data_IF_896039652882
#
_entry.id   IF_896039652882
#
_cell.length_a   1.000
_cell.length_b   1.000
_cell.length_c   1.000
_cell.angle_alpha   90.00
_cell.angle_beta   90.00
_cell.angle_gamma   90.00
#
_symmetry.space_group_name_H-M   'P 1'
#
loop_
_entity.id
_entity.type
_entity.pdbx_description
1 polymer ?
#
# COMPACT_ATOMS: atom_id res chain seq x y z
N UNK A 1 83.50 -18.37 16.20
CA UNK A 1 82.15 -17.36 16.82
C UNK A 1 81.39 -17.16 15.60
N UNK A 2 80.13 -17.76 15.19
CA UNK A 2 79.38 -17.60 13.74
C UNK A 2 78.73 -16.20 14.43
N UNK A 3 78.22 -14.68 13.71
CA UNK A 3 77.57 -13.96 14.24
C UNK A 3 76.17 -13.95 13.23
N UNK A 4 75.44 -13.75 14.70
CA UNK A 4 73.96 -14.11 13.38
C UNK A 4 73.55 -13.33 12.89
N UNK A 5 73.49 -12.77 11.75
CA UNK A 5 72.82 -11.43 11.19
C UNK A 5 71.44 -11.45 11.93
N UNK A 6 71.14 -10.06 12.13
CA UNK A 6 69.97 -9.64 12.42
C UNK A 6 69.16 -9.62 11.03
N UNK A 7 67.66 -10.15 11.27
CA UNK A 7 67.36 -9.72 9.98
C UNK A 7 66.05 -8.72 9.93
N UNK A 8 66.76 -7.18 9.33
CA UNK A 8 66.20 -6.21 9.27
C UNK A 8 64.88 -6.61 8.25
N UNK A 9 64.01 -5.75 9.01
CA UNK A 9 62.50 -5.95 8.74
C UNK A 9 62.12 -5.18 7.16
N UNK A 10 61.70 -5.48 6.66
CA UNK A 10 61.97 -4.81 5.40
C UNK A 10 60.11 -4.00 5.60
N UNK A 11 59.80 -2.66 5.52
CA UNK A 11 58.80 -1.76 5.53
C UNK A 11 57.96 -2.24 4.32
N UNK A 12 56.77 -3.00 4.43
CA UNK A 12 55.95 -2.50 3.04
C UNK A 12 55.82 -1.36 2.40
N UNK A 13 55.99 -1.34 1.18
CA UNK A 13 55.12 0.31 0.43
C UNK A 13 54.00 -0.44 -0.66
N UNK A 14 53.12 0.99 -0.18
CA UNK A 14 52.16 0.87 -0.89
C UNK A 14 51.97 1.44 -2.02
N UNK A 15 51.58 0.26 -2.96
CA UNK A 15 51.29 0.38 -4.43
C UNK A 15 49.73 1.93 -4.80
N UNK A 16 50.15 2.71 -5.22
CA UNK A 16 49.25 3.69 -4.87
C UNK A 16 48.66 3.32 -6.49
N UNK A 17 49.41 3.42 -7.93
CA UNK A 17 49.10 3.24 -9.26
C UNK A 17 48.13 1.72 -9.64
N UNK A 18 48.34 0.36 -8.45
CA UNK A 18 47.50 -0.54 -9.10
C UNK A 18 45.87 -0.50 -8.13
N UNK A 19 46.31 0.66 -7.05
CA UNK A 19 45.03 0.80 -6.35
C UNK A 19 44.39 1.94 -7.29
N UNK A 20 44.54 2.53 -7.49
CA UNK A 20 43.77 3.29 -8.56
C UNK A 20 42.86 2.88 -9.74
N UNK A 21 43.69 2.03 -10.47
CA UNK A 21 43.21 1.29 -11.28
C UNK A 21 42.55 0.18 -11.03
N UNK A 22 42.13 -0.52 -10.08
CA UNK A 22 41.34 -0.90 -9.71
C UNK A 22 40.02 -0.01 -9.02
N UNK A 23 40.53 1.05 -8.15
CA UNK A 23 39.04 2.03 -8.22
C UNK A 23 38.15 2.28 -9.39
N UNK A 24 39.21 2.70 -10.63
CA UNK A 24 38.57 3.41 -12.03
C UNK A 24 38.02 2.06 -12.52
N UNK A 25 38.58 0.99 -12.32
CA UNK A 25 37.87 -0.46 -13.15
C UNK A 25 37.07 -0.21 -12.13
N UNK A 26 36.78 -0.43 -10.68
CA UNK A 26 34.93 -0.70 -10.15
C UNK A 26 34.26 0.49 -10.32
N UNK A 27 34.58 1.83 -11.01
CA UNK A 27 33.70 2.86 -11.12
C UNK A 27 33.05 2.76 -12.66
N UNK A 28 33.99 2.29 -13.14
CA UNK A 28 33.23 2.10 -14.84
C UNK A 28 32.75 0.73 -15.03
N UNK A 29 33.04 0.00 -14.26
CA UNK A 29 31.76 -1.30 -13.93
C UNK A 29 30.89 -1.10 -13.65
N UNK A 30 30.73 -0.29 -12.20
CA UNK A 30 29.49 0.14 -12.14
C UNK A 30 28.75 1.11 -12.79
N UNK A 31 29.15 2.00 -13.21
CA UNK A 31 27.94 2.63 -14.16
C UNK A 31 28.12 2.06 -15.45
N UNK A 32 28.46 1.35 -16.07
CA UNK A 32 27.98 0.59 -16.92
C UNK A 32 27.14 -0.37 -16.43
N UNK A 33 27.10 -1.20 -15.15
CA UNK A 33 26.21 -2.10 -14.69
C UNK A 33 24.62 -0.88 -14.29
N UNK A 34 24.93 -0.10 -13.20
CA UNK A 34 23.80 0.86 -13.56
C UNK A 34 22.86 1.76 -14.51
N UNK A 35 23.50 1.73 -15.73
CA UNK A 35 23.51 2.22 -16.99
C UNK A 35 22.50 0.76 -17.68
N UNK A 36 23.10 -0.04 -17.48
CA UNK A 36 22.33 -1.83 -17.76
C UNK A 36 20.54 -2.21 -17.14
N UNK A 37 20.76 -1.80 -15.73
CA UNK A 37 19.90 -1.75 -15.18
C UNK A 37 18.66 -1.10 -15.24
N UNK A 38 18.51 0.25 -16.38
CA UNK A 38 17.90 1.41 -16.25
C UNK A 38 16.92 0.47 -17.51
N UNK A 39 17.74 -0.73 -18.43
CA UNK A 39 17.30 -0.94 -19.53
C UNK A 39 16.11 -1.66 -19.14
N UNK A 40 15.65 -2.13 -18.09
CA UNK A 40 14.58 -2.90 -17.44
C UNK A 40 13.15 -2.15 -18.34
N UNK A 41 13.52 -1.55 -19.18
CA UNK A 41 11.86 -1.00 -19.80
C UNK A 41 10.93 -2.04 -19.95
N UNK A 42 10.70 -1.92 -18.98
CA UNK A 42 8.83 -1.94 -18.98
C UNK A 42 8.27 -3.32 -19.00
N UNK A 43 8.52 -4.53 -18.95
CA UNK A 43 7.56 -5.76 -19.22
C UNK A 43 6.25 -4.90 -19.11
N UNK A 44 5.58 -4.20 -20.02
CA UNK A 44 3.71 -3.39 -19.68
C UNK A 44 3.20 -5.22 -19.30
N UNK A 45 3.13 -4.77 -18.10
CA UNK A 45 2.27 -6.15 -17.20
C UNK A 45 0.97 -5.16 -17.38
N UNK A 46 0.42 -5.96 -18.60
CA UNK A 46 -1.27 -5.33 -18.74
C UNK A 46 -1.78 -5.76 -17.27
N UNK A 47 -1.66 -5.03 -16.52
CA UNK A 47 -2.49 -5.02 -15.35
C UNK A 47 -4.06 -5.73 -15.31
N UNK A 48 -4.33 -7.12 -15.73
CA UNK A 48 -6.26 -7.19 -15.74
C UNK A 48 -6.91 -5.89 -15.00
N UNK A 49 -7.53 -5.04 -15.47
CA UNK A 49 -8.25 -4.04 -14.61
C UNK A 49 -9.62 -5.61 -14.56
N UNK A 50 -9.35 -6.19 -13.34
CA UNK A 50 -10.15 -6.97 -12.92
C UNK A 50 -11.11 -6.04 -12.35
N UNK A 51 -12.30 -6.01 -12.53
CA UNK A 51 -13.25 -5.31 -12.19
C UNK A 51 -13.49 -6.44 -10.88
N UNK A 52 -12.52 -5.41 -9.96
CA UNK A 52 -12.83 -5.87 -8.34
C UNK A 52 -14.37 -6.10 -8.28
N UNK A 53 -14.98 -6.72 -8.59
CA UNK A 53 -16.41 -6.40 -8.02
C UNK A 53 -16.18 -5.64 -6.40
N UNK A 54 -16.52 -4.44 -6.27
CA UNK A 54 -16.27 -3.75 -5.53
C UNK A 54 -17.47 -4.47 -3.74
N UNK A 55 -16.04 -4.86 -3.10
CA UNK A 55 -16.68 -5.68 -1.57
C UNK A 55 -18.19 -4.32 -1.74
N UNK A 56 -19.48 -5.52 -1.88
CA UNK A 56 -20.82 -4.93 -1.69
C UNK A 56 -20.50 -4.49 -0.16
N UNK A 57 -20.28 -3.84 0.41
CA UNK A 57 -20.18 -3.13 1.84
C UNK A 57 -21.79 -3.26 1.92
N UNK A 58 -22.46 -4.40 2.35
CA UNK A 58 -23.65 -4.36 2.73
C UNK A 58 -24.20 -3.47 3.30
N UNK A 59 -24.73 -1.59 3.04
CA UNK A 59 -24.60 -0.52 3.66
C UNK A 59 -26.03 -1.02 4.38
N UNK A 60 -25.99 -0.82 5.96
CA UNK A 60 -27.01 -1.17 6.40
C UNK A 60 -27.99 -0.58 6.67
N UNK A 61 -29.32 -0.79 6.21
CA UNK A 61 -30.70 -0.17 6.39
C UNK A 61 -30.37 0.85 7.56
N UNK A 62 -30.63 2.09 7.48
CA UNK A 62 -30.50 3.25 8.53
C UNK A 62 -31.52 4.02 8.76
N UNK A 63 -32.46 3.50 9.55
CA UNK A 63 -33.34 4.27 10.85
C UNK A 63 -33.40 4.87 11.60
N UNK A 64 -33.20 6.56 10.80
CA UNK A 64 -33.14 7.54 12.26
C UNK A 64 -33.96 8.31 12.55
N UNK A 65 -34.67 8.47 13.74
CA UNK A 65 -35.55 9.79 14.13
C UNK A 65 -34.95 10.72 14.78
N UNK A 66 -35.33 12.02 14.24
CA UNK A 66 -34.41 13.34 14.70
C UNK A 66 -35.56 13.58 15.85
N UNK A 67 -35.08 15.06 16.60
CA UNK A 67 -35.64 15.57 17.91
C UNK A 67 -36.73 16.40 17.30
N UNK A 68 -37.19 16.74 16.10
CA UNK A 68 -38.24 17.33 15.33
C UNK A 68 -39.35 16.06 15.19
N UNK A 69 -39.34 14.62 15.40
CA UNK A 69 -40.37 13.89 15.06
C UNK A 69 -40.62 13.08 13.63
N UNK A 70 -39.71 13.80 13.03
CA UNK A 70 -39.01 13.25 11.45
C UNK A 70 -38.33 11.79 11.50
N UNK A 71 -38.90 11.02 10.41
CA UNK A 71 -37.98 9.82 10.11
C UNK A 71 -37.66 9.59 9.01
N UNK A 72 -36.60 9.18 8.99
CA UNK A 72 -35.61 9.32 7.63
C UNK A 72 -35.28 7.71 7.49
N UNK A 73 -35.17 7.19 6.38
CA UNK A 73 -34.67 5.96 6.12
C UNK A 73 -33.63 5.84 4.93
N UNK A 74 -32.33 5.63 5.26
CA UNK A 74 -31.02 5.78 4.40
C UNK A 74 -30.79 7.68 3.91
N UNK A 75 -31.35 8.23 4.94
CA UNK A 75 -31.36 9.53 5.09
C UNK A 75 -32.62 10.32 3.74
N UNK A 76 -33.39 9.24 3.26
CA UNK A 76 -34.47 9.44 2.46
C UNK A 76 -35.75 10.18 3.67
N UNK A 77 -36.43 11.25 4.09
CA UNK A 77 -37.85 11.19 4.59
C UNK A 77 -39.02 10.54 4.37
N UNK A 78 -39.30 10.03 4.99
CA UNK A 78 -40.56 8.96 5.66
C UNK A 78 -41.31 9.45 6.26
N UNK A 79 -43.32 9.37 5.73
CA UNK A 79 -43.94 9.25 6.66
C UNK A 79 -44.25 8.07 7.48
N UNK A 80 -44.78 7.98 9.07
CA UNK A 80 -45.07 7.29 9.97
C UNK A 80 -46.11 5.72 8.77
N UNK A 81 -47.28 6.17 8.19
CA UNK A 81 -47.83 5.81 7.08
C UNK A 81 -46.97 5.41 5.91
N UNK A 82 -46.07 5.49 5.26
CA UNK A 82 -45.21 5.58 4.57
C UNK A 82 -44.14 4.42 4.82
N UNK A 83 -43.35 4.51 5.96
CA UNK A 83 -42.52 3.56 6.32
C UNK A 83 -42.78 2.45 6.67
N UNK A 84 -44.21 1.61 6.82
CA UNK A 84 -43.96 0.01 6.57
C UNK A 84 -43.66 -0.31 5.26
N UNK A 85 -44.66 0.49 4.00
CA UNK A 85 -44.33 0.37 2.50
C UNK A 85 -43.09 0.39 2.09
N UNK A 86 -41.91 1.25 2.47
CA UNK A 86 -40.62 1.66 2.37
C UNK A 86 -40.08 0.69 2.92
N UNK A 87 -40.38 0.29 4.00
CA UNK A 87 -39.26 -0.62 4.59
C UNK A 87 -39.55 -2.12 4.12
N UNK A 88 -40.41 -2.83 4.02
CA UNK A 88 -40.88 -3.86 3.59
C UNK A 88 -40.24 -4.60 2.52
N UNK A 89 -39.90 -3.65 1.50
CA UNK A 89 -39.36 -4.70 0.31
C UNK A 89 -37.85 -4.59 0.43
N UNK A 90 -37.24 -3.29 1.78
CA UNK A 90 -36.20 -3.30 1.40
C UNK A 90 -35.05 -4.62 2.68
N UNK A 91 -36.07 -5.23 3.28
CA UNK A 91 -35.72 -6.16 4.29
C UNK A 91 -35.63 -7.31 3.88
N UNK A 92 -36.45 -7.63 2.56
CA UNK A 92 -36.94 -9.19 1.97
C UNK A 92 -35.68 -9.47 1.84
N UNK A 93 -34.18 -8.19 1.36
CA UNK A 93 -32.84 -9.32 1.00
C UNK A 93 -32.11 -9.38 2.02
N UNK A 94 -32.51 -10.33 2.50
CA UNK A 94 -32.29 -11.39 3.82
C UNK A 94 -30.67 -11.11 5.11
N UNK A 95 -29.89 -10.38 4.47
CA UNK A 95 -28.28 -10.09 5.03
C UNK A 95 -28.00 -8.88 5.50
N UNK A 96 -29.48 -7.85 5.43
CA UNK A 96 -28.99 -6.71 6.02
C UNK A 96 -29.38 -6.17 7.41
N UNK A 97 -28.56 -6.22 8.50
CA UNK A 97 -28.66 -5.25 9.52
C UNK A 97 -29.22 -3.81 9.24
N UNK A 98 -29.97 -3.78 10.32
CA UNK A 98 -31.07 -2.65 10.47
C UNK A 98 -30.68 -1.98 11.56
N UNK A 99 -29.82 -0.62 11.51
CA UNK A 99 -29.42 0.43 12.62
C UNK A 99 -30.32 1.39 12.79
N UNK A 100 -30.75 1.83 14.30
CA UNK A 100 -31.74 2.32 14.34
C UNK A 100 -30.94 3.66 15.22
N UNK A 101 -30.79 4.71 14.80
CA UNK A 101 -30.43 5.94 15.22
C UNK A 101 -31.74 6.98 15.64
N UNK A 102 -31.47 6.64 17.14
CA UNK A 102 -32.73 7.97 17.66
C UNK A 102 -31.84 9.29 18.06
N UNK A 103 -32.16 10.41 17.24
CA UNK A 103 -31.61 11.93 18.03
C UNK A 103 -31.81 12.15 19.56
N UNK A 104 -31.15 12.58 20.70
CA UNK A 104 -31.27 12.56 22.08
C UNK A 104 -31.06 13.86 22.08
N UNK A 105 -32.14 14.63 21.90
CA UNK A 105 -32.50 16.43 22.97
C UNK A 105 -33.57 16.19 22.96
#
# INVERSE_FOLDING_TARGET
MKRRKLRTYRKGRIEIIPMIDVMFFLLATFMLASLSMQNLDSIKVNLPQGKAEKLKIDQPLTLTLTGDGRILVNQTPVSLDTLAATLKPLIRDAAQNVVVSADND
#
